data_IF_158743395098
#
_entry.id   IF_158743395098
#
_cell.length_a   1.000
_cell.length_b   1.000
_cell.length_c   1.000
_cell.angle_alpha   90.00
_cell.angle_beta   90.00
_cell.angle_gamma   90.00
#
_symmetry.space_group_name_H-M   'P 1'
#
loop_
_entity.id
_entity.type
_entity.pdbx_description
1 polymer ?
#
# COMPACT_ATOMS: atom_id res chain seq x y z
N UNK A 1 10.93 1.86 16.73
CA UNK A 1 10.21 0.62 15.49
C UNK A 1 9.12 2.35 14.76
N UNK A 2 9.22 1.98 13.74
CA UNK A 2 8.59 2.63 13.09
C UNK A 2 6.96 2.49 13.07
N UNK A 3 5.93 3.46 13.10
CA UNK A 3 4.59 3.14 12.92
C UNK A 3 3.96 3.99 11.34
N UNK A 4 2.84 3.76 11.23
CA UNK A 4 2.24 3.57 9.71
C UNK A 4 0.69 4.61 9.89
N UNK A 5 0.73 5.28 9.00
CA UNK A 5 -0.37 6.33 8.74
C UNK A 5 -0.62 5.68 7.45
N UNK A 6 -2.18 5.58 7.02
CA UNK A 6 -2.52 5.44 6.38
C UNK A 6 -3.59 7.01 5.63
N UNK A 7 -3.10 7.15 4.06
CA UNK A 7 -3.26 8.80 4.16
C UNK A 7 -4.81 8.94 3.14
N UNK A 8 -5.77 9.62 2.89
CA UNK A 8 -6.90 9.21 2.76
C UNK A 8 -7.10 8.61 1.33
N UNK A 9 -6.25 8.80 0.32
CA UNK A 9 -5.83 8.14 -0.69
C UNK A 9 -6.14 6.52 -0.98
N UNK A 10 -5.37 6.64 0.00
CA UNK A 10 -4.60 4.77 0.57
C UNK A 10 -5.97 4.27 1.16
N UNK A 11 -6.49 4.81 1.67
CA UNK A 11 -7.67 4.48 3.14
C UNK A 11 -8.84 4.26 1.62
N UNK A 12 -9.08 5.67 0.46
CA UNK A 12 -10.47 5.11 -0.75
C UNK A 12 -10.06 3.92 -1.56
N UNK A 13 -8.48 3.46 -1.70
CA UNK A 13 -8.04 2.61 -2.08
C UNK A 13 -8.62 1.72 -1.90
N UNK A 14 -8.68 1.52 -0.77
CA UNK A 14 -8.66 -0.48 -0.11
C UNK A 14 -10.58 0.07 0.45
N UNK A 15 -11.27 0.95 0.37
CA UNK A 15 -12.44 0.69 0.34
C UNK A 15 -12.82 0.26 -1.11
N UNK A 16 -12.30 0.77 -2.22
CA UNK A 16 -12.28 0.30 -3.18
C UNK A 16 -12.39 -1.25 -4.13
N UNK A 17 -11.06 -1.71 -3.43
CA UNK A 17 -10.62 -3.34 -3.06
C UNK A 17 -11.64 -3.26 -2.36
N UNK A 18 -12.12 -3.25 -0.96
CA UNK A 18 -13.82 -4.04 -0.64
C UNK A 18 -14.70 -4.12 -1.40
N UNK A 19 -15.01 -3.16 -1.62
CA UNK A 19 -16.48 -2.80 -2.86
C UNK A 19 -16.05 -3.89 -3.81
N UNK A 20 -14.86 -3.95 -4.73
CA UNK A 20 -14.55 -4.45 -5.76
C UNK A 20 -15.53 -5.96 -5.40
N UNK A 21 -14.63 -6.65 -4.58
CA UNK A 21 -14.93 -7.82 -4.23
C UNK A 21 -16.22 -8.54 -3.38
N UNK A 22 -16.43 -7.35 -2.68
CA UNK A 22 -17.90 -7.75 -2.11
C UNK A 22 -19.35 -7.59 -3.83
N UNK A 23 -19.18 -6.72 -3.93
CA UNK A 23 -20.39 -6.84 -5.10
C UNK A 23 -19.78 -7.13 -6.74
N UNK A 24 -18.48 -7.26 -6.84
CA UNK A 24 -18.16 -7.48 -8.30
C UNK A 24 -18.11 -8.99 -8.66
N UNK A 25 -17.77 -9.43 -7.53
CA UNK A 25 -17.42 -11.18 -7.18
C UNK A 25 -18.40 -11.65 -6.52
N UNK A 26 -19.05 -10.99 -5.52
CA UNK A 26 -20.25 -11.18 -4.87
C UNK A 26 -20.09 -12.26 -3.99
N UNK A 27 -19.13 -12.17 -3.11
CA UNK A 27 -18.09 -12.35 -1.88
C UNK A 27 -17.64 -11.82 -1.12
N UNK A 28 -18.92 -10.81 -0.11
CA UNK A 28 -18.33 -10.10 0.53
C UNK A 28 -17.23 -10.09 1.75
N UNK A 29 -17.52 -11.78 2.19
CA UNK A 29 -16.85 -12.34 3.29
C UNK A 29 -15.42 -12.72 2.79
N UNK A 30 -15.26 -12.81 1.45
CA UNK A 30 -13.72 -12.59 0.85
C UNK A 30 -13.15 -11.44 1.16
N UNK A 31 -13.36 -10.24 0.91
CA UNK A 31 -12.81 -9.26 1.16
C UNK A 31 -11.90 -9.27 2.67
N UNK A 32 -12.26 -9.57 3.44
CA UNK A 32 -11.47 -9.52 4.59
C UNK A 32 -10.33 -10.02 4.29
N UNK A 33 -10.05 -11.16 3.82
CA UNK A 33 -9.14 -11.50 3.54
C UNK A 33 -7.56 -10.83 3.17
N UNK A 34 -7.64 -10.32 1.69
CA UNK A 34 -7.18 -9.39 1.16
C UNK A 34 -6.42 -7.83 1.92
N UNK A 35 -7.66 -7.40 2.28
CA UNK A 35 -7.12 -6.41 3.56
C UNK A 35 -7.16 -6.56 4.19
N UNK A 36 -6.62 -7.74 5.08
CA UNK A 36 -5.99 -7.93 6.35
C UNK A 36 -4.67 -8.57 6.14
N UNK A 37 -4.24 -8.72 5.03
CA UNK A 37 -3.11 -9.19 4.58
C UNK A 37 -2.38 -7.95 4.17
N UNK A 38 -2.67 -7.16 3.16
CA UNK A 38 -2.57 -5.73 3.47
C UNK A 38 -1.77 -5.10 4.46
N UNK A 39 -2.83 -5.00 5.38
CA UNK A 39 -2.35 -4.44 6.70
C UNK A 39 -1.79 -5.19 7.46
N UNK A 40 -1.59 -6.62 7.58
CA UNK A 40 -0.27 -7.14 8.12
C UNK A 40 1.00 -7.11 7.21
N UNK A 41 1.31 -7.07 6.09
CA UNK A 41 2.15 -6.73 5.16
C UNK A 41 2.68 -5.01 5.84
N UNK A 42 1.81 -4.14 6.13
CA UNK A 42 2.04 -2.97 6.13
C UNK A 42 2.78 -2.75 7.84
N UNK A 43 2.17 -3.26 8.45
CA UNK A 43 2.82 -3.64 10.13
C UNK A 43 3.97 -4.22 10.33
N UNK A 44 4.26 -5.44 9.15
CA UNK A 44 5.26 -5.84 9.15
C UNK A 44 6.48 -5.18 8.84
N UNK A 45 6.47 -4.23 7.45
CA UNK A 45 6.99 -3.41 7.34
C UNK A 45 7.89 -2.31 8.38
N UNK A 46 7.10 -2.10 9.14
CA UNK A 46 7.06 -1.15 9.82
C UNK A 46 8.38 -1.44 11.00
N UNK A 47 8.39 -3.00 10.98
CA UNK A 47 9.82 -3.17 11.86
C UNK A 47 10.93 -3.01 11.20
N UNK A 48 11.27 -3.24 9.76
CA UNK A 48 12.10 -2.83 9.14
C UNK A 48 12.17 -1.93 7.63
N UNK A 49 11.63 -0.74 8.20
CA UNK A 49 11.19 -0.16 6.73
C UNK A 49 12.34 0.44 6.01
N UNK A 50 13.30 0.50 6.24
CA UNK A 50 14.49 0.88 5.04
C UNK A 50 15.29 -0.30 4.25
N UNK A 51 14.45 -1.66 4.26
CA UNK A 51 14.90 -2.64 3.80
C UNK A 51 13.42 -2.79 2.63
N UNK A 52 12.47 -2.02 2.71
CA UNK A 52 11.67 -2.03 1.64
C UNK A 52 12.28 -1.64 0.55
N UNK A 53 11.72 -2.72 -0.92
CA UNK A 53 12.42 -2.25 -2.04
C UNK A 53 11.72 -0.75 -2.83
N UNK A 54 12.99 -0.28 -3.29
CA UNK A 54 12.51 1.48 -4.68
C UNK A 54 11.68 1.01 -5.27
N UNK A 55 10.55 1.88 -5.45
CA UNK A 55 10.38 1.65 -6.92
C UNK A 55 10.99 1.82 -8.00
N UNK A 56 10.81 1.38 -9.35
CA UNK A 56 11.70 1.24 -10.04
C UNK A 56 12.03 2.85 -11.28
N UNK A 57 10.25 3.97 -11.22
CA UNK A 57 10.63 5.12 -11.53
C UNK A 57 11.41 5.84 -10.82
N UNK A 58 12.58 6.59 -11.48
CA UNK A 58 13.90 7.11 -11.08
C UNK A 58 12.93 8.81 -10.16
N UNK A 59 12.10 9.07 -10.93
CA UNK A 59 11.30 10.65 -9.90
C UNK A 59 10.80 10.14 -8.80
N UNK A 60 10.01 8.99 -8.33
CA UNK A 60 9.35 8.02 -7.76
C UNK A 60 10.50 7.42 -6.39
N UNK A 61 11.95 7.06 -7.24
CA UNK A 61 12.73 6.94 -6.07
C UNK A 61 13.42 8.21 -5.60
N UNK A 62 13.67 9.06 -6.30
CA UNK A 62 14.28 10.52 -5.87
C UNK A 62 13.20 11.10 -5.08
N UNK A 63 11.44 10.87 -4.93
CA UNK A 63 10.71 11.12 -3.65
C UNK A 63 10.84 10.59 -2.66
N UNK A 64 11.47 9.07 -2.65
CA UNK A 64 11.58 8.46 -1.27
C UNK A 64 10.43 7.70 -1.00
N UNK A 65 9.91 7.08 -2.64
CA UNK A 65 8.72 6.22 -2.73
C UNK A 65 9.34 4.61 -2.44
N UNK A 66 8.35 3.73 -1.49
CA UNK A 66 8.79 2.56 -1.18
C UNK A 66 7.59 1.61 -2.14
N UNK A 67 8.06 0.39 -1.87
CA UNK A 67 6.96 -0.85 -2.05
C UNK A 67 7.05 -1.69 -1.71
N UNK A 68 4.94 -2.25 -0.91
CA UNK A 68 5.13 -3.51 -1.04
C UNK A 68 4.32 -4.38 -1.19
N UNK A 69 4.73 -5.49 -1.94
CA UNK A 69 3.69 -6.31 -2.85
C UNK A 69 2.87 -7.38 -2.05
N UNK A 70 1.48 -6.66 -2.20
CA UNK A 70 0.82 -7.83 -1.19
C UNK A 70 -0.27 -8.57 -2.37
N UNK A 71 0.19 -9.78 -2.78
CA UNK A 71 -0.65 -10.99 -3.65
C UNK A 71 -0.99 -9.78 -5.00
N UNK A 72 -1.68 -9.25 -5.66
CA UNK A 72 -2.44 -8.59 -6.92
C UNK A 72 -2.37 -6.95 -6.49
N UNK A 73 -1.67 -6.47 -5.08
CA UNK A 73 -1.94 -5.19 -5.14
C UNK A 73 -0.39 -4.97 -4.87
N UNK A 74 -0.45 -3.40 -5.52
CA UNK A 74 1.13 -2.93 -4.77
C UNK A 74 0.75 -1.78 -3.48
N UNK A 75 1.40 -1.61 -2.34
CA UNK A 75 1.52 -0.77 -1.44
C UNK A 75 2.95 0.18 -1.29
N UNK A 76 1.85 1.21 -1.98
CA UNK A 76 2.99 2.72 -2.17
C UNK A 76 3.15 3.42 -0.78
N UNK A 77 4.33 3.73 -0.29
CA UNK A 77 4.82 4.08 0.76
C UNK A 77 5.55 5.11 0.56
N UNK A 78 5.66 6.46 1.87
CA UNK A 78 6.98 7.11 1.71
C UNK A 78 7.08 6.97 3.22
N UNK A 79 8.72 6.69 3.20
CA UNK A 79 8.77 7.05 4.93
C UNK A 79 9.58 8.59 5.48
N UNK A 80 8.86 8.48 6.44
CA UNK A 80 9.47 10.04 7.21
C UNK A 80 10.47 9.39 8.07
N UNK A 81 11.47 9.49 8.00
CA UNK A 81 12.57 8.88 9.37
C UNK A 81 12.60 9.83 10.81
N UNK A 82 12.07 11.33 9.92
CA UNK A 82 12.06 12.27 11.51
C UNK A 82 11.08 11.74 12.40
N UNK A 83 9.67 11.75 11.90
CA UNK A 83 8.59 11.27 12.33
C UNK A 83 8.46 9.50 12.77
N UNK A 84 9.22 8.74 12.02
CA UNK A 84 9.61 7.32 12.49
C UNK A 84 8.19 6.94 11.93
N UNK A 85 7.58 7.30 11.11
CA UNK A 85 6.24 7.45 10.47
C UNK A 85 6.44 6.59 8.96
N UNK A 86 5.69 5.58 8.60
CA UNK A 86 5.78 4.75 7.33
C UNK A 86 4.16 5.57 6.99
N UNK A 87 4.52 6.44 5.83
CA UNK A 87 2.94 6.70 5.08
C UNK A 87 2.81 6.06 3.94
N UNK A 88 1.52 5.32 4.19
CA UNK A 88 0.86 4.71 2.84
C UNK A 88 0.43 5.70 1.89
N UNK A 89 0.48 5.72 0.93
CA UNK A 89 0.26 6.90 0.25
C UNK A 89 -0.94 6.29 -0.97
N UNK A 90 -0.58 5.15 -1.49
CA UNK A 90 -2.01 4.29 -2.28
C UNK A 90 -1.66 3.12 -2.22
N UNK A 91 -2.42 2.53 -2.55
CA UNK A 91 -2.79 0.69 -2.56
C UNK A 91 -3.39 0.49 -4.37
N UNK A 92 -2.39 0.35 -5.03
CA UNK A 92 -2.84 -0.59 -6.39
C UNK A 92 -3.05 -1.73 -6.67
N UNK A 93 -3.99 -2.16 -7.35
CA UNK A 93 -4.02 -3.10 -8.67
C UNK A 93 -2.89 -3.28 -9.34
N UNK A 94 -2.02 -4.50 -9.49
CA UNK A 94 -0.64 -4.43 -10.04
C UNK A 94 -0.20 -4.37 -11.64
N UNK A 95 -1.30 -4.79 -12.08
CA UNK A 95 -1.41 -4.54 -13.40
C UNK A 95 -1.94 -3.07 -13.96
N UNK A 96 -2.06 -2.33 -12.78
CA UNK A 96 -2.53 -0.75 -13.15
C UNK A 96 -1.41 -0.27 -13.48
N UNK A 97 -1.71 0.69 -14.18
CA UNK A 97 -0.39 2.11 -14.58
C UNK A 97 -0.34 2.76 -13.37
N UNK A 98 0.77 2.33 -12.40
CA UNK A 98 0.88 3.18 -11.17
C UNK A 98 1.40 4.82 -11.23
N UNK A 99 1.86 4.56 -12.28
CA UNK A 99 2.71 6.09 -12.80
C UNK A 99 1.78 7.07 -12.79
N UNK A 100 0.67 7.13 -13.29
CA UNK A 100 -0.29 8.28 -13.67
C UNK A 100 -1.41 8.38 -12.81
N UNK A 101 -0.79 7.52 -11.60
CA UNK A 101 -1.95 7.71 -9.59
C UNK A 101 -1.15 8.26 -8.91
N UNK A 102 -0.10 8.16 -9.06
CA UNK A 102 1.18 8.60 -8.22
C UNK A 102 1.77 9.97 -8.33
#
# INVERSE_FOLDING_TARGET
>A
MYTYRLMPSAIQDLRDVADYIASDLCAPESAAGPLNEIETAVENACAFPLSLPSVRDELLQMKGYRKIIVRNYIVFALLDEKKKTLNVMRVLYHARDYLKEL
#
